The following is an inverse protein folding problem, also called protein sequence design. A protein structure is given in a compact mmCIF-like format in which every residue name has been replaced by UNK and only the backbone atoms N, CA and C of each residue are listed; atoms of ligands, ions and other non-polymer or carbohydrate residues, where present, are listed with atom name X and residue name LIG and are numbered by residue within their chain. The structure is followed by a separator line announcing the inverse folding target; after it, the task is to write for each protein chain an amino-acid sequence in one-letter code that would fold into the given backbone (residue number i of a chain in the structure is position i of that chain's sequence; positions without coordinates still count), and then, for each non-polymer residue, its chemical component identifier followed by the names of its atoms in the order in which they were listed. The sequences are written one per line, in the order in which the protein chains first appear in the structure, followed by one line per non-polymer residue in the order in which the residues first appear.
data_IF_095472908958
#
_entry.id   IF_095472908958
#
_cell.length_a   1.000
_cell.length_b   1.000
_cell.length_c   1.000
_cell.angle_alpha   90.00
_cell.angle_beta   90.00
_cell.angle_gamma   90.00
#
_symmetry.space_group_name_H-M   'P 1'
#
loop_
_entity.id
_entity.type
_entity.pdbx_description
1 polymer ?
#
# COMPACT_ATOMS: atom_id res chain seq x y z
N UNK A 1 14.19 -4.29 -6.20
CA UNK A 1 13.13 -4.64 -5.75
C UNK A 1 11.69 -4.43 -6.18
N UNK A 2 10.94 -6.05 -6.04
CA UNK A 2 9.68 -5.88 -6.70
C UNK A 2 8.60 -6.81 -5.83
N UNK A 3 7.60 -6.86 -5.71
CA UNK A 3 6.48 -7.59 -5.65
C UNK A 3 6.15 -8.64 -6.75
N UNK A 4 5.53 -9.48 -6.24
CA UNK A 4 4.99 -10.91 -7.28
C UNK A 4 4.21 -10.74 -7.56
N UNK A 5 3.56 -9.54 -8.08
CA UNK A 5 2.53 -9.16 -9.21
C UNK A 5 0.84 -9.99 -8.87
N UNK A 6 0.02 -10.08 -9.93
CA UNK A 6 -1.00 -10.49 -9.53
C UNK A 6 -1.42 -11.99 -9.63
N UNK A 7 -0.39 -12.71 -9.85
CA UNK A 7 -0.17 -14.42 -9.85
C UNK A 7 1.24 -15.16 -9.76
N UNK A 8 0.89 -15.89 -8.22
CA UNK A 8 2.11 -17.01 -7.88
C UNK A 8 1.43 -17.90 -8.34
N UNK A 9 1.95 -18.44 -9.07
CA UNK A 9 2.01 -20.21 -10.01
C UNK A 9 3.02 -21.46 -9.38
N UNK A 10 3.61 -20.62 -8.33
CA UNK A 10 4.79 -21.79 -7.63
C UNK A 10 3.67 -22.69 -6.92
N UNK A 11 3.96 -23.79 -7.33
CA UNK A 11 3.81 -25.04 -6.60
C UNK A 11 4.39 -25.68 -5.28
N UNK A 12 5.36 -24.98 -4.76
CA UNK A 12 6.07 -24.58 -3.46
C UNK A 12 4.90 -24.64 -2.23
N UNK A 13 5.43 -24.26 -0.96
CA UNK A 13 4.81 -24.21 0.31
C UNK A 13 4.36 -22.58 0.14
N UNK A 14 4.61 -21.69 -0.52
CA UNK A 14 4.93 -20.30 -0.44
C UNK A 14 3.73 -19.60 -1.93
N UNK A 15 3.58 -20.69 -2.27
CA UNK A 15 2.84 -20.70 -3.77
C UNK A 15 1.44 -19.74 -3.39
N UNK A 16 1.41 -18.51 -3.96
CA UNK A 16 0.12 -17.83 -4.47
C UNK A 16 0.18 -16.57 -2.87
N UNK A 17 1.11 -17.10 -2.38
CA UNK A 17 1.45 -15.88 -0.79
C UNK A 17 1.38 -14.95 -1.38
N UNK A 18 1.35 -13.45 -1.11
CA UNK A 18 1.76 -12.38 -1.40
C UNK A 18 3.42 -12.04 -1.15
N UNK A 19 4.47 -12.35 -2.07
CA UNK A 19 6.22 -12.02 -1.45
C UNK A 19 6.48 -10.38 -2.23
N UNK A 20 7.53 -10.39 -1.14
CA UNK A 20 8.74 -9.37 -2.11
C UNK A 20 10.05 -10.42 -2.33
N UNK A 21 10.57 -9.69 -3.40
CA UNK A 21 11.81 -9.68 -3.95
C UNK A 21 12.51 -8.31 -4.51
N UNK A 22 14.15 -9.15 -3.97
CA UNK A 22 15.42 -8.05 -3.58
C UNK A 22 15.97 -8.74 -4.03
N UNK A 23 16.51 -8.55 -5.57
CA UNK A 23 17.22 -8.85 -6.61
C UNK A 23 18.53 -8.37 -6.57
N UNK A 24 19.52 -8.88 -6.56
CA UNK A 24 20.93 -8.09 -6.40
C UNK A 24 21.28 -7.99 -8.10
N UNK A 25 22.17 -6.63 -8.41
CA UNK A 25 22.54 -6.28 -9.04
C UNK A 25 23.09 -7.06 -10.59
N UNK A 26 24.21 -7.29 -9.64
CA UNK A 26 25.17 -8.85 -10.62
C UNK A 26 24.64 -10.26 -10.30
N UNK A 27 23.28 -10.59 -10.04
CA UNK A 27 22.78 -11.57 -9.43
C UNK A 27 22.02 -12.12 -11.66
N UNK A 28 22.60 -13.89 -11.20
CA UNK A 28 22.33 -14.19 -12.52
C UNK A 28 23.11 -14.24 -14.17
N UNK A 29 23.69 -13.82 -13.63
CA UNK A 29 25.40 -13.14 -14.69
C UNK A 29 26.09 -14.62 -15.23
N UNK A 30 25.74 -15.41 -14.58
CA UNK A 30 25.95 -17.04 -14.95
C UNK A 30 25.04 -17.87 -15.58
N UNK A 31 24.04 -17.10 -15.53
CA UNK A 31 22.51 -17.68 -16.24
C UNK A 31 21.62 -18.84 -15.29
N UNK A 32 22.33 -18.55 -13.90
CA UNK A 32 21.46 -19.47 -13.11
C UNK A 32 20.44 -18.41 -11.93
N UNK A 33 19.78 -18.22 -11.24
CA UNK A 33 18.84 -17.69 -10.65
C UNK A 33 18.94 -18.52 -9.16
N UNK A 34 19.71 -18.36 -8.05
CA UNK A 34 19.97 -18.97 -6.62
C UNK A 34 19.51 -18.13 -5.59
N UNK A 35 18.24 -18.60 -5.11
CA UNK A 35 17.67 -17.85 -3.75
C UNK A 35 18.98 -17.69 -3.03
N UNK A 36 19.39 -16.71 -2.20
CA UNK A 36 20.15 -16.21 -0.85
C UNK A 36 21.91 -15.66 -1.86
N UNK A 37 21.67 -15.99 -3.03
CA UNK A 37 22.93 -15.81 -3.59
C UNK A 37 22.72 -14.46 -4.60
N UNK A 38 21.92 -14.40 -5.61
CA UNK A 38 21.35 -13.55 -6.65
C UNK A 38 19.77 -12.76 -5.99
N UNK A 39 19.43 -13.54 -5.49
CA UNK A 39 18.07 -12.82 -4.41
C UNK A 39 17.85 -13.36 -3.67
N UNK A 40 16.89 -12.34 -2.87
CA UNK A 40 16.10 -12.61 -1.49
C UNK A 40 14.64 -12.71 -1.97
N UNK A 41 13.81 -13.46 -0.97
CA UNK A 41 12.60 -13.68 -0.71
C UNK A 41 11.57 -13.72 0.37
N UNK A 42 11.04 -12.59 0.71
CA UNK A 42 10.60 -12.37 1.78
C UNK A 42 8.93 -12.73 1.51
N UNK A 43 8.50 -13.80 2.08
CA UNK A 43 7.14 -13.76 2.14
C UNK A 43 6.18 -13.01 3.39
N UNK A 44 4.78 -12.84 2.74
CA UNK A 44 4.37 -11.94 4.00
C UNK A 44 3.18 -13.21 4.75
N UNK A 45 2.97 -14.17 3.78
CA UNK A 45 1.88 -15.70 4.21
C UNK A 45 0.79 -15.29 3.77
N UNK A 46 0.50 -14.07 3.78
CA UNK A 46 -1.08 -13.75 3.17
C UNK A 46 -1.28 -14.21 1.73
N UNK A 47 -1.98 -15.43 1.51
CA UNK A 47 -2.61 -15.95 0.10
C UNK A 47 -1.84 -17.63 0.52
N UNK A 48 -2.78 -18.48 -0.72
CA UNK A 48 -2.28 -19.75 -1.06
C UNK A 48 -2.85 -20.45 -2.39
N UNK A 49 -2.25 -21.48 -2.60
CA UNK A 49 -2.79 -21.63 -4.02
C UNK A 49 -3.99 -21.57 -4.49
N UNK A 50 -4.92 -22.38 -3.52
CA UNK A 50 -6.44 -21.79 -3.36
C UNK A 50 -6.61 -20.49 -3.46
N UNK A 51 -6.12 -19.89 -2.72
CA UNK A 51 -6.50 -18.27 -2.34
C UNK A 51 -5.24 -17.43 -2.69
N UNK A 52 -5.16 -17.23 -4.01
CA UNK A 52 -4.12 -16.21 -4.59
C UNK A 52 -4.10 -14.62 -4.32
N UNK A 53 -2.95 -14.76 -3.71
CA UNK A 53 -2.39 -13.38 -3.58
C UNK A 53 -1.11 -12.70 -4.16
N UNK A 54 -1.21 -11.49 -4.06
CA UNK A 54 -0.06 -10.63 -4.69
C UNK A 54 0.83 -9.45 -4.19
N UNK A 55 1.24 -9.71 -4.50
CA UNK A 55 2.06 -7.74 -3.55
C UNK A 55 2.80 -7.10 -4.78
N UNK A 56 2.34 -5.84 -5.07
CA UNK A 56 2.93 -4.44 -5.69
C UNK A 56 3.94 -3.51 -5.72
N UNK A 57 4.26 -3.22 -6.43
CA UNK A 57 5.27 -2.36 -6.58
C UNK A 57 5.55 -1.46 -5.15
N UNK A 58 6.84 -1.80 -4.52
CA UNK A 58 6.85 -0.92 -3.66
C UNK A 58 7.68 -0.11 -3.40
N UNK A 59 7.52 0.51 -1.97
CA UNK A 59 7.96 2.46 -1.61
C UNK A 59 9.56 1.68 -0.42
N UNK A 60 10.83 2.48 -1.22
CA UNK A 60 12.20 1.98 -0.54
C UNK A 60 12.15 3.08 0.39
N UNK A 61 12.70 3.31 1.55
CA UNK A 61 12.79 4.03 2.69
C UNK A 61 13.97 3.99 3.24
N UNK A 62 15.24 5.11 3.47
CA UNK A 62 15.86 5.18 4.07
C UNK A 62 15.92 6.06 5.06
N UNK A 63 15.89 5.27 6.52
CA UNK A 63 15.19 6.12 7.42
C UNK A 63 16.37 7.12 7.81
N UNK A 64 17.31 6.32 8.28
CA UNK A 64 18.57 6.91 8.78
C UNK A 64 19.67 8.50 7.86
N UNK A 65 19.62 7.98 6.60
CA UNK A 65 19.95 8.69 5.43
C UNK A 65 21.40 8.06 5.17
N UNK A 66 21.96 6.72 5.59
CA UNK A 66 22.70 6.39 5.50
C UNK A 66 23.34 5.96 3.78
N UNK A 67 22.34 5.98 3.27
CA UNK A 67 22.37 5.29 1.65
C UNK A 67 21.55 4.02 1.76
N UNK A 68 21.63 2.96 2.49
CA UNK A 68 20.35 2.10 2.54
C UNK A 68 19.61 2.08 3.26
N UNK A 69 18.53 1.37 2.59
CA UNK A 69 17.47 0.53 2.56
C UNK A 69 16.94 0.49 4.24
N UNK A 70 15.53 0.81 4.94
CA UNK A 70 16.02 0.34 6.06
C UNK A 70 14.37 -0.39 6.37
N UNK A 71 13.14 0.35 5.22
CA UNK A 71 12.15 0.07 5.67
C UNK A 71 11.46 0.15 4.00
N UNK A 72 10.79 -0.69 3.45
CA UNK A 72 10.10 -0.89 2.32
C UNK A 72 8.43 -1.27 2.40
N UNK A 73 7.33 -0.52 1.79
CA UNK A 73 6.20 -0.27 2.11
C UNK A 73 5.35 -1.02 0.41
N UNK A 74 4.56 -2.00 0.73
CA UNK A 74 4.00 -2.38 -0.49
C UNK A 74 2.46 -2.83 -0.07
N UNK A 75 2.02 -2.73 -1.21
CA UNK A 75 0.41 -2.91 -1.21
C UNK A 75 -0.07 -4.57 -1.38
N UNK A 76 -1.24 -5.72 -1.02
CA UNK A 76 -1.61 -6.32 -1.54
C UNK A 76 -2.81 -6.65 -2.20
N UNK A 77 -3.54 -8.01 -3.21
CA UNK A 77 -4.61 -7.61 -4.11
C UNK A 77 -5.53 -7.94 -2.86
N UNK A 78 -5.35 -8.39 -1.59
CA UNK A 78 -6.43 -8.39 -0.61
C UNK A 78 -6.52 -7.24 0.22
N UNK A 79 -5.90 -6.23 0.01
CA UNK A 79 -5.84 -4.99 0.41
C UNK A 79 -5.29 -4.40 1.57
N UNK A 80 -4.24 -5.47 2.02
CA UNK A 80 -3.60 -4.93 2.90
C UNK A 80 -1.97 -4.32 2.39
N UNK A 81 -1.67 -3.44 3.30
CA UNK A 81 -0.51 -2.67 3.25
C UNK A 81 0.55 -3.04 4.22
N UNK A 82 1.69 -3.69 3.52
CA UNK A 82 2.92 -4.63 4.47
C UNK A 82 3.87 -3.73 4.43
N UNK A 83 4.69 -3.32 6.24
CA UNK A 83 6.06 -2.95 6.20
C UNK A 83 7.03 -3.66 5.99
N UNK A 84 8.06 -4.15 5.43
CA UNK A 84 8.98 -4.98 5.77
C UNK A 84 10.60 -3.89 6.31
N UNK A 85 10.86 -4.76 7.38
CA UNK A 85 12.01 -4.18 7.95
C UNK A 85 13.33 -4.70 7.18
N UNK A 86 14.00 -4.02 6.93
CA UNK A 86 15.26 -4.79 5.90
C UNK A 86 16.83 -3.86 6.59
N UNK A 87 16.78 -3.26 8.07
CA UNK A 87 17.06 -2.44 7.97
C UNK A 87 18.98 -3.58 8.66
N UNK A 88 18.52 -4.30 9.40
CA UNK A 88 19.99 -5.34 9.57
C UNK A 88 20.19 -5.75 8.17
N UNK A 89 22.16 -5.44 8.65
CA UNK A 89 23.03 -5.74 7.58
C UNK A 89 23.25 -7.01 7.35
N UNK A 90 22.74 -7.86 7.94
CA UNK A 90 21.74 -9.71 7.26
C UNK A 90 21.05 -9.75 6.86
N UNK A 91 20.63 -9.87 5.71
CA UNK A 91 19.72 -10.05 4.83
C UNK A 91 18.44 -11.10 4.75
N UNK A 92 19.56 -12.37 5.38
CA UNK A 92 18.51 -13.78 6.08
C UNK A 92 17.55 -12.79 7.13
N UNK A 93 17.60 -12.10 8.06
CA UNK A 93 17.10 -11.12 9.06
C UNK A 93 15.72 -10.48 8.85
N UNK A 94 15.74 -10.29 7.14
CA UNK A 94 14.66 -9.51 6.43
C UNK A 94 13.42 -10.40 6.79
N UNK A 95 12.63 -9.46 6.81
CA UNK A 95 10.85 -9.77 7.65
C UNK A 95 10.00 -8.78 7.21
N UNK A 96 8.56 -9.26 7.16
CA UNK A 96 7.61 -8.37 7.11
C UNK A 96 8.03 -7.67 8.54
N UNK A 97 7.23 -6.40 9.25
CA UNK A 97 7.68 -5.76 10.45
C UNK A 97 6.55 -6.39 11.05
N UNK A 98 6.28 -5.81 12.46
CA UNK A 98 4.86 -5.61 13.42
C UNK A 98 5.04 -7.16 14.03
N UNK A 99 5.78 -7.77 13.86
CA UNK A 99 5.32 -9.08 14.23
C UNK A 99 4.93 -10.28 12.75
N UNK A 100 5.31 -9.77 12.30
CA UNK A 100 5.02 -10.57 10.66
C UNK A 100 3.22 -10.06 10.40
N UNK A 101 2.58 -8.79 10.81
CA UNK A 101 1.37 -8.41 10.29
C UNK A 101 1.43 -7.39 9.78
N UNK A 102 0.52 -7.13 8.88
CA UNK A 102 0.44 -6.19 8.07
C UNK A 102 0.37 -4.89 8.68
N UNK A 103 0.84 -3.57 8.51
CA UNK A 103 0.52 -2.36 8.53
C UNK A 103 -0.87 -1.97 8.90
N UNK A 104 -1.40 -2.30 7.53
CA UNK A 104 -3.06 -1.75 7.42
C UNK A 104 -3.42 -2.73 6.51
N UNK A 105 -4.93 -3.34 7.34
CA UNK A 105 -5.89 -3.90 6.05
C UNK A 105 -6.89 -3.07 6.33
N UNK A 106 -7.59 -2.63 4.77
CA UNK A 106 -8.89 -2.54 4.10
C UNK A 106 -9.98 -3.04 4.29
N UNK A 107 -10.96 -2.50 3.79
CA UNK A 107 -12.21 -3.36 3.38
C UNK A 107 -11.98 -4.46 2.27
N UNK A 108 -12.88 -5.67 2.17
CA UNK A 108 -13.01 -6.34 1.39
C UNK A 108 -12.94 -5.88 -0.36
N UNK A 109 -12.12 -6.33 -0.91
CA UNK A 109 -12.44 -5.71 -2.38
C UNK A 109 -11.67 -4.68 -3.08
N UNK A 110 -10.84 -3.92 -1.80
CA UNK A 110 -9.62 -2.59 -1.81
C UNK A 110 -8.39 -3.13 -1.85
N UNK A 111 -8.07 -3.94 -2.93
CA UNK A 111 -6.53 -3.94 -4.18
C UNK A 111 -5.72 -2.95 -3.56
N UNK A 112 -4.83 -3.05 -3.07
CA UNK A 112 -3.68 -1.87 -3.17
C UNK A 112 -2.53 -2.18 -4.71
N UNK A 113 -3.12 -1.98 -5.05
CA UNK A 113 -1.82 -2.12 -6.75
C UNK A 113 -1.19 -1.28 -7.09
N UNK A 114 -0.64 0.33 -6.31
CA UNK A 114 -0.06 1.02 -6.95
C UNK A 114 0.96 1.30 -5.86
N UNK A 115 1.91 1.52 -6.52
CA UNK A 115 3.24 2.03 -5.23
C UNK A 115 2.91 2.77 -4.54
N UNK A 116 3.27 2.91 -3.30
CA UNK A 116 2.73 3.59 -1.81
C UNK A 116 3.45 4.71 -1.89
N UNK A 117 2.73 6.20 -1.31
CA UNK A 117 4.01 7.43 -1.74
C UNK A 117 4.32 7.50 -0.14
N UNK A 118 5.51 7.50 0.25
CA UNK A 118 5.70 7.91 1.74
C UNK A 118 6.72 9.33 2.02
N UNK A 119 6.06 9.46 2.96
CA UNK A 119 6.66 10.82 3.55
C UNK A 119 7.09 10.71 5.12
N UNK A 120 7.98 11.92 5.76
CA UNK A 120 7.77 11.71 7.18
C UNK A 120 6.32 12.02 7.87
N UNK A 121 6.08 11.85 8.96
CA UNK A 121 4.45 12.23 9.46
C UNK A 121 5.01 13.71 9.55
N UNK A 122 4.10 14.65 9.42
CA UNK A 122 4.12 16.01 9.29
C UNK A 122 4.01 16.62 10.89
N UNK A 123 3.85 16.20 11.73
CA UNK A 123 3.51 16.68 13.44
C UNK A 123 4.49 15.54 14.36
N UNK A 124 4.88 14.61 13.83
CA UNK A 124 5.18 13.45 14.77
C UNK A 124 6.68 13.45 14.59
N UNK A 125 7.84 14.06 15.08
CA UNK A 125 9.07 13.32 14.54
C UNK A 125 9.91 12.94 16.04
N UNK A 126 9.33 12.73 16.67
CA UNK A 126 10.05 12.01 18.18
C UNK A 126 9.72 10.80 18.12
N UNK A 127 10.84 9.84 18.91
CA UNK A 127 10.60 8.36 19.26
C UNK A 127 11.14 7.69 18.13
N UNK A 128 11.73 6.27 18.49
CA UNK A 128 12.22 4.44 18.44
C UNK A 128 11.80 4.47 16.64
N UNK A 129 10.13 5.16 16.77
CA UNK A 129 9.18 4.15 15.88
C UNK A 129 9.56 5.32 13.86
N UNK A 130 8.97 4.07 12.74
CA UNK A 130 9.36 5.13 11.97
C UNK A 130 8.59 6.09 11.44
N UNK A 131 7.91 7.19 12.03
CA UNK A 131 7.12 8.18 11.67
C UNK A 131 7.28 8.28 10.56
N UNK A 132 6.17 7.38 9.79
CA UNK A 132 5.98 7.83 8.25
C UNK A 132 4.40 7.71 7.82
N UNK A 133 4.31 8.67 7.24
CA UNK A 133 2.97 8.77 6.66
C UNK A 133 2.59 7.85 5.18
N UNK A 134 2.35 7.22 5.12
CA UNK A 134 2.32 5.91 4.06
C UNK A 134 0.88 6.23 3.21
N UNK A 135 0.95 6.87 1.98
CA UNK A 135 -0.36 7.54 1.32
C UNK A 135 -0.51 6.23 0.22
N UNK A 136 -1.85 5.69 -0.05
CA UNK A 136 -2.29 4.99 -1.37
C UNK A 136 -3.40 4.99 -1.22
N UNK A 137 -4.15 4.80 -3.22
CA UNK A 137 -5.30 4.60 -3.04
C UNK A 137 -5.79 3.25 -3.45
N UNK A 138 -6.55 2.33 -3.32
CA UNK A 138 -7.39 1.13 -3.79
C UNK A 138 -7.81 1.00 -4.87
N UNK A 139 -7.90 0.09 -5.42
CA UNK A 139 -8.93 -0.32 -6.58
C UNK A 139 -7.60 -1.22 -7.46
N UNK A 140 -7.90 -2.16 -8.78
CA UNK A 140 -7.18 -2.58 -9.41
C UNK A 140 -7.97 -2.13 -11.03
N UNK A 141 -7.11 -2.16 -12.00
CA UNK A 141 -7.58 -2.40 -13.34
C UNK A 141 -6.00 -2.96 -14.31
N UNK A 142 -6.47 -4.35 -13.72
CA UNK A 142 -5.11 -5.17 -14.46
C UNK A 142 -5.70 -6.33 -15.64
N UNK A 143 -6.84 -6.22 -15.43
CA UNK A 143 -7.67 -7.43 -16.50
C UNK A 143 -9.45 -7.17 -16.60
N UNK A 144 -9.40 -7.76 -17.70
CA UNK A 144 -10.79 -7.11 -18.25
C UNK A 144 -12.34 -7.10 -16.84
N UNK A 145 -12.16 -8.65 -16.35
CA UNK A 145 -12.82 -8.62 -15.24
C UNK A 145 -13.31 -7.11 -13.97
N UNK A 146 -12.19 -6.27 -14.46
CA UNK A 146 -11.78 -5.12 -13.05
C UNK A 146 -12.61 -3.99 -13.85
N UNK A 147 -13.28 -4.32 -15.15
CA UNK A 147 -14.22 -2.83 -15.57
C UNK A 147 -15.31 -2.97 -14.53
N UNK A 148 -16.02 -3.96 -14.37
CA UNK A 148 -17.22 -4.05 -14.37
C UNK A 148 -17.27 -4.06 -12.27
N UNK A 149 -15.97 -4.36 -12.26
CA UNK A 149 -15.71 -4.20 -9.96
C UNK A 149 -16.51 -2.84 -9.60
N UNK A 150 -17.53 -2.68 -8.82
CA UNK A 150 -18.01 -1.62 -8.24
C UNK A 150 -18.05 -1.56 -6.50
N UNK A 151 -17.42 -2.03 -5.85
CA UNK A 151 -16.82 -2.39 -4.51
C UNK A 151 -16.45 -0.57 -4.30
N UNK A 152 -17.03 -0.03 -3.32
CA UNK A 152 -16.04 1.60 -2.85
C UNK A 152 -14.84 1.23 -2.47
N UNK A 153 -13.61 2.34 -3.29
CA UNK A 153 -12.95 2.26 -3.43
C UNK A 153 -12.63 3.52 -2.38
N UNK A 154 -11.18 3.73 -2.00
CA UNK A 154 -10.80 5.08 -0.84
C UNK A 154 -9.31 5.12 -1.48
N UNK A 155 -8.88 6.48 -0.90
CA UNK A 155 -7.87 6.99 -0.71
C UNK A 155 -7.14 6.93 0.60
N UNK A 156 -5.92 6.14 1.19
CA UNK A 156 -5.34 6.17 2.36
C UNK A 156 -4.25 7.25 3.04
N UNK A 157 -4.23 7.64 4.02
CA UNK A 157 -2.92 8.03 4.88
C UNK A 157 -2.80 7.44 6.25
N UNK A 158 -2.01 6.51 6.08
CA UNK A 158 -1.47 5.55 7.14
C UNK A 158 -0.47 5.71 7.91
N UNK A 159 -0.31 5.64 8.96
CA UNK A 159 1.27 5.99 9.98
C UNK A 159 1.30 5.15 10.14
N UNK A 160 2.77 5.11 9.81
CA UNK A 160 3.74 3.84 10.17
C UNK A 160 4.14 4.33 11.98
N UNK A 161 3.60 4.10 12.64
CA UNK A 161 4.43 4.76 14.24
C UNK A 161 5.10 3.59 15.10
N UNK A 162 5.28 2.09 14.13
CA UNK A 162 5.41 1.12 14.81
C UNK A 162 4.22 -0.15 15.27
N UNK A 163 3.37 0.59 15.02
CA UNK A 163 1.83 -0.63 15.57
C UNK A 163 1.63 -1.34 14.16
N UNK A 164 1.44 -2.40 14.38
CA UNK A 164 0.49 -2.87 13.16
C UNK A 164 -0.61 -3.58 13.05
N UNK A 165 -1.19 -4.10 12.48
CA UNK A 165 -2.78 -4.62 12.67
C UNK A 165 -3.58 -3.50 12.61
N UNK A 166 -3.51 -2.36 11.86
CA UNK A 166 -4.54 -1.41 11.64
C UNK A 166 -5.11 -1.52 10.87
N UNK A 167 -6.54 -1.25 10.57
CA UNK A 167 -7.57 -0.74 10.01
C UNK A 167 -8.57 -0.01 10.10
N UNK A 168 -9.69 -0.10 9.28
CA UNK A 168 -10.03 1.86 8.93
C UNK A 168 -10.86 2.55 10.48
N UNK A 169 -11.22 0.97 11.38
CA UNK A 169 -11.72 1.98 13.20
C UNK A 169 -10.42 2.53 13.20
N UNK A 170 -9.21 2.46 12.85
CA UNK A 170 -7.95 2.73 13.65
C UNK A 170 -7.90 4.43 12.93
N UNK A 171 -8.17 4.77 11.63
CA UNK A 171 -8.41 5.51 11.37
C UNK A 171 -9.59 6.76 11.33
N UNK A 172 -9.05 7.92 11.04
CA UNK A 172 -10.02 9.14 10.81
C UNK A 172 -10.67 9.07 9.47
N UNK A 173 -12.54 9.09 9.28
CA UNK A 173 -13.41 9.07 8.39
C UNK A 173 -13.38 10.41 7.72
N UNK A 174 -12.60 11.02 6.95
CA UNK A 174 -13.26 11.84 5.89
C UNK A 174 -14.41 11.90 4.91
N UNK A 175 -14.95 12.83 4.46
CA UNK A 175 -16.46 12.87 3.93
C UNK A 175 -15.90 14.13 2.75
N UNK A 176 -16.23 13.41 1.65
CA UNK A 176 -16.53 14.47 0.12
C UNK A 176 -18.11 14.88 0.71
N UNK A 177 -17.72 16.58 0.76
CA UNK A 177 -18.91 16.95 -0.18
C UNK A 177 -19.53 17.11 -1.48
N UNK A 178 -20.23 16.39 -1.76
CA UNK A 178 -20.56 16.55 -3.23
C UNK A 178 -21.31 17.91 -3.46
N UNK A 179 -20.73 18.67 -4.23
CA UNK A 179 -21.46 20.18 -4.34
C UNK A 179 -21.53 19.78 -6.04
N UNK A 180 -23.02 19.59 -6.13
CA UNK A 180 -23.87 19.58 -7.39
C UNK A 180 -23.98 20.58 -8.26
N UNK A 181 -23.71 21.54 -7.50
CA UNK A 181 -23.62 23.37 -8.23
C UNK A 181 -23.56 22.92 -9.93
N UNK A 182 -22.57 22.24 -10.44
CA UNK A 182 -22.07 22.02 -11.96
C UNK A 182 -20.87 22.29 -11.34
N UNK A 183 -20.30 22.59 -10.31
CA UNK A 183 -18.94 23.03 -10.37
C UNK A 183 -17.90 22.16 -10.38
N UNK A 184 -17.94 20.80 -10.79
CA UNK A 184 -17.20 19.19 -11.01
C UNK A 184 -16.06 19.38 -9.98
N UNK A 185 -16.55 20.16 -8.83
CA UNK A 185 -15.50 19.87 -7.48
C UNK A 185 -15.77 19.36 -6.25
N UNK A 186 -14.83 18.34 -5.94
CA UNK A 186 -14.98 17.76 -4.53
C UNK A 186 -14.33 18.79 -3.53
N UNK A 187 -15.37 18.71 -2.29
CA UNK A 187 -14.48 19.36 -1.11
C UNK A 187 -14.55 17.96 0.02
N UNK A 188 -13.71 18.48 1.05
CA UNK A 188 -13.91 17.48 2.07
C UNK A 188 -14.50 19.03 3.23
N UNK A 189 -15.81 18.13 3.98
CA UNK A 189 -16.40 18.70 4.47
C UNK A 189 -17.46 17.60 5.89
N UNK A 190 -17.15 17.61 6.83
CA UNK A 190 -16.38 18.78 7.40
C UNK A 190 -15.28 18.21 7.95
N UNK A 191 -14.35 18.92 7.66
CA UNK A 191 -12.80 18.56 7.82
C UNK A 191 -12.38 17.90 8.82
N UNK A 192 -12.02 16.98 9.52
CA UNK A 192 -11.58 15.97 10.45
C UNK A 192 -10.49 16.28 10.91
N UNK A 193 -10.19 16.91 11.92
CA UNK A 193 -8.53 16.80 12.25
C UNK A 193 -8.15 15.12 12.82
N UNK A 194 -6.92 14.45 12.54
CA UNK A 194 -6.76 13.39 13.16
C UNK A 194 -5.98 13.70 14.03
N UNK A 195 -6.27 12.60 15.16
CA UNK A 195 -6.09 12.79 16.86
C UNK A 195 -4.73 11.88 16.88
N UNK A 196 -3.72 12.68 16.32
CA UNK A 196 -2.38 11.69 16.31
C UNK A 196 -2.01 11.68 17.76
N UNK A 197 -2.12 12.46 18.65
CA UNK A 197 -1.29 12.79 19.57
C UNK A 197 -2.47 12.20 21.47
N UNK A 198 -3.52 11.95 20.50
CA UNK A 198 -4.43 11.45 22.34
C UNK A 198 -3.96 9.76 22.80
N UNK A 199 -3.74 9.82 24.11
CA UNK A 199 -3.27 8.83 25.02
C UNK A 199 -4.52 7.64 24.71
N UNK A 200 -6.11 8.18 24.45
CA UNK A 200 -7.01 7.23 24.26
C UNK A 200 -7.86 7.95 22.75
N UNK A 201 -8.51 6.93 22.41
CA UNK A 201 -8.81 7.44 20.93
C UNK A 201 -7.87 7.67 19.92
N UNK A 202 -6.80 7.71 20.24
CA UNK A 202 -5.24 8.13 19.09
C UNK A 202 -6.29 7.25 17.67
N UNK A 203 -5.88 7.76 16.61
CA UNK A 203 -6.19 7.52 15.27
C UNK A 203 -4.70 7.77 14.37
N UNK A 204 -4.31 6.69 13.22
CA UNK A 204 -3.29 6.26 13.04
C UNK A 204 -3.34 6.83 12.16
N UNK A 205 -3.89 7.70 11.09
CA UNK A 205 -4.07 8.36 9.76
C UNK A 205 -5.55 8.51 9.77
N UNK A 206 -6.19 8.61 8.39
CA UNK A 206 -7.06 8.56 7.63
C UNK A 206 -7.59 8.31 6.48
N UNK A 207 -8.62 8.24 6.17
CA UNK A 207 -9.14 7.75 4.54
C UNK A 207 -10.21 8.62 4.52
N UNK A 208 -10.52 8.65 3.10
CA UNK A 208 -11.69 9.26 2.23
C UNK A 208 -12.56 8.33 0.95
N UNK A 209 -13.56 7.81 1.38
CA UNK A 209 -14.20 7.05 0.48
C UNK A 209 -14.36 7.53 -0.87
N UNK A 210 -13.85 7.60 -1.95
CA UNK A 210 -14.41 7.75 -3.53
C UNK A 210 -16.18 7.33 -4.14
N UNK A 211 -16.70 8.57 -4.33
CA UNK A 211 -18.24 8.55 -4.32
C UNK A 211 -18.69 7.76 -5.12
N UNK A 212 -17.73 7.66 -6.60
CA UNK A 212 -18.66 7.32 -8.22
C UNK A 212 -18.75 5.82 -7.61
N UNK A 213 -19.27 5.12 -8.24
CA UNK A 213 -19.79 3.60 -7.95
C UNK A 213 -18.74 2.91 -9.51
N UNK A 214 -17.87 1.99 -9.01
CA UNK A 214 -16.16 2.15 -9.28
C UNK A 214 -15.09 2.55 -9.96
N UNK A 215 -15.32 3.63 -8.98
CA UNK A 215 -14.28 4.95 -9.07
C UNK A 215 -13.09 4.30 -8.37
N UNK A 216 -11.74 4.46 -8.74
CA UNK A 216 -10.52 3.87 -8.18
C UNK A 216 -8.99 4.72 -8.47
N UNK A 217 -8.37 4.18 -7.65
CA UNK A 217 -6.78 4.88 -8.03
C UNK A 217 -6.18 3.75 -7.94
N UNK A 218 -5.40 3.92 -9.64
CA UNK A 218 -4.40 3.24 -9.72
C UNK A 218 -3.23 3.50 -10.25
N UNK A 219 -2.94 5.05 -9.85
CA UNK A 219 -1.86 5.64 -10.13
C UNK A 219 -1.25 5.94 -8.76
N UNK A 220 0.38 5.97 -8.81
CA UNK A 220 0.92 6.91 -7.41
C UNK A 220 0.36 8.39 -7.18
N UNK A 221 0.31 8.12 -6.14
CA UNK A 221 0.32 10.00 -5.41
C UNK A 221 1.61 10.60 -5.32
N UNK A 222 1.12 11.93 -5.22
CA UNK A 222 2.16 12.94 -5.38
C UNK A 222 1.74 14.35 -4.11
N UNK A 223 3.35 14.21 -3.63
CA UNK A 223 3.27 15.53 -2.56
C UNK A 223 4.00 16.32 -2.75
N UNK A 224 3.32 17.31 -2.78
CA UNK A 224 4.11 18.53 -2.94
C UNK A 224 3.91 19.18 -1.63
N UNK A 225 4.54 20.04 -0.57
CA UNK A 225 4.75 21.09 1.11
C UNK A 225 3.58 20.20 1.45
N UNK A 226 2.53 20.74 2.11
CA UNK A 226 1.50 19.83 2.52
C UNK A 226 0.58 19.62 2.38
N UNK A 227 0.06 19.53 0.95
CA UNK A 227 -0.89 18.59 -0.35
C UNK A 227 -0.41 18.00 -1.06
N UNK A 228 -1.42 16.85 -1.14
CA UNK A 228 -1.67 15.10 -1.53
C UNK A 228 -2.44 15.30 -2.64
N UNK A 229 -1.62 14.85 -4.13
CA UNK A 229 -2.26 14.84 -4.84
C UNK A 229 -2.71 13.13 -5.72
N UNK A 230 -4.12 12.79 -5.98
CA UNK A 230 -4.08 12.11 -6.48
C UNK A 230 -4.94 11.86 -7.52
N UNK A 231 -4.83 10.72 -8.32
CA UNK A 231 -6.17 10.76 -9.73
C UNK A 231 -6.96 9.35 -9.18
N UNK A 232 -8.12 9.32 -9.66
CA UNK A 232 -8.99 8.26 -9.90
C UNK A 232 -9.52 8.05 -11.01
N UNK A 233 -9.97 6.79 -11.03
CA UNK A 233 -10.46 6.94 -13.07
C UNK A 233 -12.01 5.99 -12.64
N UNK A 234 -12.79 6.35 -13.38
CA UNK A 234 -13.96 5.37 -13.49
C UNK A 234 -13.89 4.33 -14.73
N UNK A 235 -13.66 3.09 -14.90
CA UNK A 235 -13.64 2.68 -15.99
C UNK A 235 -15.20 2.62 -16.89
N UNK A 236 -15.10 2.79 -18.17
CA UNK A 236 -16.11 2.84 -19.23
C UNK A 236 -15.64 1.20 -19.54
N UNK A 237 -17.46 0.84 -19.11
CA UNK A 237 -17.47 -0.70 -19.94
C UNK A 237 -18.48 -0.19 -21.06
N UNK A 238 -18.40 0.97 -21.95
CA UNK A 238 -19.16 0.72 -22.91
C UNK A 238 -18.06 0.83 -23.95
N UNK A 239 -18.63 0.01 -25.29
CA UNK A 239 -17.74 -0.19 -26.40
C UNK A 239 -17.54 0.60 -27.09
N UNK A 240 -16.40 1.57 -27.51
CA UNK A 240 -16.59 2.68 -28.59
C UNK A 240 -17.45 2.61 -29.30
N UNK A 241 -18.09 3.18 -29.81
CA UNK A 241 -19.34 2.66 -30.83
C UNK A 241 -18.90 3.43 -32.02
N UNK A 242 -18.02 2.34 -32.83
CA UNK A 242 -17.55 2.70 -34.20
C UNK A 242 -18.47 3.94 -35.01
#
# INVERSE_FOLDING_TARGET
ITGNGLEDTATDSTGGAAQLFVIYLDGGVDGTWTYGTDYIRITTGSGSTSSRNGLFSPAVVDLDRNGTADRIYAGDLNGSLWAFDVSNSIDTKWSPAHGRQPLFTGSSGQSITTKPTVIRHPTVSNGSAPNLMVLFGTGRFLADGDKTRSNTQSFYGVWDNGTGALTRSSLASQTFLLNDSGKRARVLDPYLKVKYEKKTGRQYGWYIDLPAKGERVVSEALVRGKIVYFNSIIPDVSVCAS
#
